data_IF_133551124338
#
_entry.id   IF_133551124338
#
_cell.length_a   1.000
_cell.length_b   1.000
_cell.length_c   1.000
_cell.angle_alpha   90.00
_cell.angle_beta   90.00
_cell.angle_gamma   90.00
#
_symmetry.space_group_name_H-M   'P 1'
#
loop_
_entity.id
_entity.type
_entity.pdbx_description
1 polymer ?
#
# COMPACT_ATOMS: atom_id res chain seq x y z
N UNK A 1 -0.92 -43.35 15.63
CA UNK A 1 -0.56 -42.42 14.83
C UNK A 1 -0.70 -40.96 15.42
N UNK A 2 0.20 -39.67 15.72
CA UNK A 2 -0.30 -38.58 16.07
C UNK A 2 -0.85 -38.25 14.74
N UNK A 3 -1.62 -37.30 14.56
CA UNK A 3 -2.36 -36.84 13.85
C UNK A 3 -1.05 -35.54 13.43
N UNK A 4 -1.23 -35.38 11.90
CA UNK A 4 0.11 -34.43 11.10
C UNK A 4 -0.44 -33.19 11.58
N UNK A 5 -0.13 -32.02 12.48
CA UNK A 5 -0.40 -30.33 12.58
C UNK A 5 -0.98 -30.29 11.01
N UNK A 6 -2.28 -29.31 10.89
CA UNK A 6 -2.58 -28.89 9.49
C UNK A 6 -2.21 -27.09 9.84
N UNK A 7 -1.92 -26.82 8.79
CA UNK A 7 -1.74 -24.89 9.07
C UNK A 7 -2.92 -24.37 7.68
N UNK A 8 -3.31 -23.67 9.12
CA UNK A 8 -4.73 -22.86 9.15
C UNK A 8 -4.30 -21.76 8.19
N UNK A 9 -4.33 -21.35 6.72
CA UNK A 9 -3.81 -19.79 6.28
C UNK A 9 -5.36 -18.63 6.23
N UNK A 10 -5.28 -17.78 7.35
CA UNK A 10 -6.03 -16.89 7.35
C UNK A 10 -6.00 -15.36 6.39
N UNK A 11 -5.62 -15.79 5.01
CA UNK A 11 -5.56 -14.63 3.84
C UNK A 11 -6.29 -14.41 3.92
N UNK A 12 -6.86 -13.32 3.26
CA UNK A 12 -8.25 -12.77 2.59
C UNK A 12 -8.41 -13.65 1.22
N UNK A 13 -9.67 -13.94 0.80
CA UNK A 13 -9.94 -15.05 -0.03
C UNK A 13 -9.26 -14.87 -1.63
N UNK A 14 -8.68 -13.87 -2.28
CA UNK A 14 -7.69 -14.05 -3.13
C UNK A 14 -6.40 -14.33 -3.19
N UNK A 15 -6.13 -14.47 -1.62
CA UNK A 15 -4.70 -14.38 -1.35
C UNK A 15 -4.44 -15.71 -0.87
N UNK A 16 -5.50 -16.39 -0.56
CA UNK A 16 -5.18 -17.78 0.50
C UNK A 16 -4.71 -18.57 -0.42
N UNK A 17 -5.35 -19.02 -1.74
CA UNK A 17 -5.29 -19.85 -2.53
C UNK A 17 -3.42 -20.15 -3.02
N UNK A 18 -2.55 -19.19 -3.42
CA UNK A 18 -1.34 -19.12 -3.79
C UNK A 18 -0.53 -19.38 -2.67
N UNK A 19 -0.48 -19.48 -1.22
CA UNK A 19 0.06 -19.32 0.13
C UNK A 19 -0.14 -20.99 0.48
N UNK A 20 -1.74 -21.70 0.30
CA UNK A 20 -1.79 -23.11 0.48
C UNK A 20 -1.17 -23.83 -0.36
N UNK A 21 -0.82 -23.56 -1.80
CA UNK A 21 -0.50 -24.15 -2.54
C UNK A 21 0.89 -23.98 -2.28
N UNK A 22 1.69 -23.64 -2.23
CA UNK A 22 3.29 -22.78 -1.72
C UNK A 22 3.68 -23.45 -0.88
N UNK A 23 2.64 -23.89 0.39
CA UNK A 23 2.90 -24.90 1.41
C UNK A 23 2.84 -26.07 1.57
N UNK A 24 1.64 -26.54 0.49
CA UNK A 24 1.91 -27.66 -0.03
C UNK A 24 2.49 -28.61 -0.68
N UNK A 25 3.33 -27.03 -1.78
CA UNK A 25 4.57 -27.66 -1.98
C UNK A 25 5.75 -28.01 -1.71
N UNK A 26 5.68 -27.26 -0.05
CA UNK A 26 6.76 -27.55 0.82
C UNK A 26 6.47 -29.08 1.49
N UNK A 27 5.74 -29.80 1.34
CA UNK A 27 5.19 -31.05 2.33
C UNK A 27 4.52 -30.44 3.40
N UNK A 28 3.68 -29.24 3.64
CA UNK A 28 3.08 -29.12 4.85
C UNK A 28 1.82 -29.43 4.34
N UNK A 29 0.92 -29.90 4.98
CA UNK A 29 -0.45 -29.83 5.04
C UNK A 29 -1.36 -28.55 5.34
N UNK A 30 -1.58 -27.88 4.72
CA UNK A 30 -2.57 -26.41 4.61
C UNK A 30 -3.66 -26.30 4.06
N UNK A 31 -4.45 -25.59 4.51
CA UNK A 31 -6.04 -25.45 4.31
C UNK A 31 -6.10 -23.86 4.21
N UNK A 32 -7.39 -23.56 3.89
CA UNK A 32 -7.58 -21.96 3.42
C UNK A 32 -8.50 -21.86 4.42
N UNK A 33 -8.65 -20.49 5.23
CA UNK A 33 -9.35 -20.66 6.97
C UNK A 33 -9.46 -18.80 6.65
N UNK A 34 -9.72 -17.86 5.69
CA UNK A 34 -9.74 -16.28 5.42
C UNK A 34 -10.93 -15.94 6.30
N UNK A 35 -10.28 -15.43 7.38
CA UNK A 35 -10.49 -14.57 8.70
C UNK A 35 -11.04 -13.20 8.20
N UNK A 36 -10.08 -12.80 6.94
CA UNK A 36 -10.20 -11.03 6.21
C UNK A 36 -11.10 -10.98 5.01
N UNK A 37 -12.26 -10.25 5.20
CA UNK A 37 -12.73 -9.71 3.58
C UNK A 37 -12.01 -8.84 3.51
N UNK A 38 -11.47 -8.06 1.88
CA UNK A 38 -11.19 -6.79 1.39
C UNK A 38 -12.28 -6.91 0.24
N UNK A 39 -12.88 -5.74 0.47
CA UNK A 39 -13.63 -5.62 -0.59
C UNK A 39 -13.68 -3.72 -0.89
N UNK A 40 -13.85 -3.21 -2.20
CA UNK A 40 -14.03 -2.06 -2.50
C UNK A 40 -14.93 -1.11 -1.33
N UNK A 41 -14.70 0.08 -1.29
CA UNK A 41 -15.61 0.73 -1.05
C UNK A 41 -16.66 0.94 -2.08
N UNK A 42 -18.46 1.09 -1.07
CA UNK A 42 -19.78 1.49 -2.32
C UNK A 42 -19.29 2.61 -2.99
N UNK A 43 -18.72 3.47 -2.26
CA UNK A 43 -18.87 4.45 -3.05
C UNK A 43 -17.50 5.25 -3.21
N UNK A 44 -16.83 5.39 -4.43
CA UNK A 44 -15.71 5.66 -4.65
C UNK A 44 -15.18 7.10 -4.94
N UNK A 45 -16.43 7.88 -4.68
CA UNK A 45 -15.99 9.95 -4.36
C UNK A 45 -14.97 9.96 -3.99
N UNK A 46 -14.86 9.55 -2.75
CA UNK A 46 -13.15 9.83 -2.08
C UNK A 46 -12.14 10.04 -3.02
N UNK A 47 -12.22 8.28 -3.82
CA UNK A 47 -10.74 7.72 -4.24
C UNK A 47 -10.99 8.53 -5.68
N UNK A 48 -11.81 9.21 -6.29
CA UNK A 48 -11.73 10.30 -7.40
C UNK A 48 -11.32 11.26 -6.89
N UNK A 49 -11.95 12.01 -5.86
CA UNK A 49 -11.41 13.22 -5.22
C UNK A 49 -9.85 13.10 -4.92
N UNK A 50 -9.40 11.93 -4.36
CA UNK A 50 -7.82 11.94 -4.01
C UNK A 50 -6.69 11.72 -5.85
N UNK A 51 -7.75 11.37 -6.71
CA UNK A 51 -6.86 10.87 -7.96
C UNK A 51 -6.48 12.72 -8.01
N UNK A 52 -7.93 13.84 -8.53
CA UNK A 52 -7.52 14.77 -8.36
C UNK A 52 -6.26 15.44 -7.76
N UNK A 53 -5.77 15.08 -6.72
CA UNK A 53 -4.77 15.54 -5.89
C UNK A 53 -3.30 14.92 -6.62
N UNK A 54 -3.35 14.02 -7.13
CA UNK A 54 -2.22 13.21 -7.74
C UNK A 54 -1.05 14.19 -8.28
N UNK A 55 -2.05 15.09 -9.25
CA UNK A 55 -0.95 15.80 -10.22
C UNK A 55 0.68 16.81 -9.11
N UNK A 56 -0.35 17.55 -7.80
CA UNK A 56 0.23 17.96 -7.25
C UNK A 56 1.10 17.46 -6.08
N UNK A 57 0.66 15.86 -6.09
CA UNK A 57 1.65 15.49 -4.63
C UNK A 57 3.11 14.99 -4.88
N UNK A 58 3.97 15.33 -4.15
CA UNK A 58 5.56 14.40 -4.10
C UNK A 58 5.08 13.25 -3.98
N UNK A 59 4.36 12.33 -3.91
CA UNK A 59 4.03 11.16 -3.74
C UNK A 59 2.67 10.77 -3.49
N UNK A 60 2.00 9.63 -3.91
CA UNK A 60 1.37 8.94 -3.27
C UNK A 60 1.83 7.40 -2.56
N UNK A 61 1.99 7.28 -1.04
CA UNK A 61 1.86 5.85 -0.94
C UNK A 61 0.66 5.03 -0.57
N UNK A 62 1.57 4.11 -0.91
CA UNK A 62 0.02 3.36 -0.72
C UNK A 62 0.45 1.70 0.65
N UNK A 63 -0.40 1.48 1.56
CA UNK A 63 0.03 0.75 2.53
C UNK A 63 -0.07 -1.10 2.11
N UNK A 64 -0.90 -1.11 0.93
CA UNK A 64 -1.03 -2.44 0.76
C UNK A 64 -1.24 -2.49 -1.01
N UNK A 65 -0.74 -3.76 -1.73
CA UNK A 65 -1.60 -4.51 -2.76
C UNK A 65 -2.61 -3.79 -2.99
N UNK A 66 -3.64 -3.99 -2.09
CA UNK A 66 -4.74 -3.84 -2.22
C UNK A 66 -5.70 -2.26 -2.48
N UNK A 67 -4.65 -1.47 -1.61
CA UNK A 67 -4.62 -0.05 -1.75
C UNK A 67 -4.39 0.44 -3.24
N UNK A 68 -3.24 -0.43 -3.62
CA UNK A 68 -2.64 -0.25 -4.94
C UNK A 68 -4.75 -0.31 -5.93
N UNK A 69 -4.84 -1.84 -5.89
CA UNK A 69 -6.00 -2.10 -7.03
C UNK A 69 -7.39 -1.67 -6.78
N UNK A 70 -7.69 -1.15 -5.99
CA UNK A 70 -8.95 0.14 -5.69
C UNK A 70 -8.40 1.51 -5.84
N UNK A 71 -7.27 1.46 -5.91
CA UNK A 71 -7.24 3.52 -6.04
C UNK A 71 -6.77 3.05 -7.65
N UNK A 72 -6.39 2.51 -8.04
CA UNK A 72 -6.36 2.07 -9.66
C UNK A 72 -7.63 1.64 -10.51
N UNK A 73 -8.29 0.68 -9.78
CA UNK A 73 -9.95 0.46 -10.78
C UNK A 73 -10.45 2.11 -10.97
N UNK A 74 -10.16 3.25 -10.01
CA UNK A 74 -10.67 4.24 -10.43
C UNK A 74 -10.57 5.28 -10.63
N UNK A 75 -8.88 5.05 -11.53
CA UNK A 75 -7.86 6.01 -12.35
C UNK A 75 -8.94 7.01 -13.75
N UNK A 76 -9.07 8.07 -13.24
CA UNK A 76 -9.41 8.88 -14.17
C UNK A 76 -8.78 8.75 -15.70
N UNK A 77 -9.10 8.63 -17.05
CA UNK A 77 -8.57 8.83 -18.42
C UNK A 77 -7.42 9.70 -18.56
N UNK A 78 -7.99 10.96 -18.00
CA UNK A 78 -6.98 12.04 -18.42
C UNK A 78 -5.67 11.81 -17.44
N UNK A 79 -6.01 10.99 -15.89
CA UNK A 79 -4.70 11.72 -14.67
C UNK A 79 -4.15 10.52 -14.89
N UNK A 80 -2.54 10.54 -15.37
CA UNK A 80 -1.72 9.43 -15.49
C UNK A 80 -0.86 9.03 -14.23
N UNK A 81 -0.40 7.72 -14.09
CA UNK A 81 0.38 7.31 -12.78
C UNK A 81 1.73 8.34 -12.66
N UNK A 82 2.00 8.48 -13.72
CA UNK A 82 3.51 9.21 -13.96
C UNK A 82 3.71 10.64 -13.72
N UNK A 83 2.67 10.96 -12.89
CA UNK A 83 2.29 12.81 -12.30
C UNK A 83 3.67 12.68 -11.39
N UNK A 84 3.08 11.91 -10.25
CA UNK A 84 3.96 11.67 -9.37
C UNK A 84 4.41 10.81 -8.71
N UNK A 85 5.51 10.35 -7.94
CA UNK A 85 6.24 9.01 -7.42
C UNK A 85 5.19 8.36 -6.56
N UNK A 86 5.21 6.77 -6.55
CA UNK A 86 4.58 6.21 -5.37
C UNK A 86 5.45 5.29 -4.22
N UNK A 87 5.23 4.97 -3.30
CA UNK A 87 5.30 5.05 -1.98
C UNK A 87 4.94 3.84 -2.14
N UNK A 88 5.75 2.45 -1.63
CA UNK A 88 5.55 1.30 -1.18
C UNK A 88 6.16 0.58 -0.12
N UNK A 89 5.00 -0.01 0.64
CA UNK A 89 5.68 -0.50 2.59
C UNK A 89 6.51 -1.63 2.32
N UNK A 90 6.08 -2.52 1.36
CA UNK A 90 6.81 -3.50 0.88
C UNK A 90 6.71 -4.55 -0.31
N UNK A 91 7.51 -5.59 -0.92
CA UNK A 91 7.35 -6.11 -2.00
C UNK A 91 6.18 -6.59 -2.51
N UNK A 92 5.11 -6.74 -2.37
CA UNK A 92 4.16 -7.12 -2.26
C UNK A 92 3.35 -5.53 -3.06
N UNK A 93 3.21 -4.25 -2.24
CA UNK A 93 2.66 -3.39 -2.52
C UNK A 93 3.81 -2.92 -3.84
N UNK A 94 4.86 -2.92 -4.41
CA UNK A 94 5.54 -2.36 -5.35
C UNK A 94 5.49 -3.30 -6.72
N UNK A 95 5.35 -4.53 -6.36
CA UNK A 95 4.78 -5.55 -7.44
C UNK A 95 3.22 -5.01 -8.03
N UNK A 96 2.44 -5.06 -7.08
CA UNK A 96 1.19 -4.37 -7.10
C UNK A 96 1.18 -2.80 -8.46
N UNK A 97 2.09 -2.06 -8.34
CA UNK A 97 2.53 -0.85 -8.74
C UNK A 97 2.53 -1.17 -9.83
N UNK A 98 3.57 -1.85 -9.81
CA UNK A 98 4.50 -2.59 -11.32
C UNK A 98 3.59 -2.71 -12.72
N UNK A 99 2.65 -3.71 -11.84
CA UNK A 99 1.48 -4.38 -12.63
C UNK A 99 0.50 -3.44 -12.72
N UNK A 100 0.59 -2.50 -12.22
CA UNK A 100 -0.82 -1.36 -12.55
C UNK A 100 0.03 -0.35 -13.12
N UNK A 101 1.24 -0.17 -14.09
CA UNK A 101 1.82 0.43 -14.84
C UNK A 101 2.58 2.04 -14.29
N UNK A 102 3.00 1.37 -12.86
CA UNK A 102 4.09 2.49 -12.19
C UNK A 102 5.38 2.47 -12.56
N UNK A 103 5.72 3.54 -13.53
CA UNK A 103 7.13 3.27 -13.63
C UNK A 103 8.22 2.63 -12.32
N UNK A 104 9.09 1.60 -12.50
CA UNK A 104 9.82 1.18 -11.62
C UNK A 104 10.90 2.54 -10.92
N UNK A 105 11.51 3.21 -11.51
CA UNK A 105 12.43 4.21 -11.32
C UNK A 105 11.39 5.61 -10.63
N UNK A 106 9.92 5.43 -10.59
CA UNK A 106 9.52 6.00 -9.38
C UNK A 106 8.89 5.44 -8.28
N UNK A 107 9.20 4.17 -8.31
CA UNK A 107 8.19 3.63 -6.80
C UNK A 107 9.78 4.14 -6.03
N UNK A 108 9.76 4.26 -4.78
CA UNK A 108 10.27 4.08 -3.39
C UNK A 108 9.78 3.16 -2.54
N UNK A 109 10.60 2.23 -1.69
CA UNK A 109 9.95 1.07 -1.42
C UNK A 109 11.23 0.70 -0.74
N UNK A 110 11.11 -0.38 0.44
CA UNK A 110 12.14 -1.27 1.09
C UNK A 110 13.27 -1.84 0.24
N UNK A 111 14.40 -1.80 0.50
CA UNK A 111 15.14 -2.68 -0.35
C UNK A 111 14.93 -4.31 -0.30
N UNK A 112 14.86 -4.98 -0.51
CA UNK A 112 14.28 -6.21 -1.13
C UNK A 112 15.01 -7.78 0.01
N UNK A 113 16.13 -7.63 0.31
CA UNK A 113 16.86 -8.00 1.33
C UNK A 113 16.63 -7.01 2.69
N UNK A 114 15.52 -6.15 2.63
CA UNK A 114 15.35 -5.40 4.04
C UNK A 114 14.69 -6.43 5.20
N UNK A 115 14.95 -6.15 6.48
CA UNK A 115 14.72 -7.16 7.72
C UNK A 115 13.04 -6.70 7.92
N UNK A 116 12.88 -5.69 7.37
CA UNK A 116 11.54 -5.23 8.32
C UNK A 116 10.80 -4.44 6.73
N UNK A 117 9.80 -4.36 6.66
CA UNK A 117 8.72 -4.13 5.27
C UNK A 117 7.72 -3.31 6.24
N UNK A 118 7.64 -1.89 6.68
CA UNK A 118 7.20 -1.16 7.61
C UNK A 118 7.27 0.39 6.94
N UNK A 119 6.54 1.20 7.55
CA UNK A 119 6.54 2.69 7.13
C UNK A 119 7.96 3.08 8.27
N UNK A 120 8.39 2.82 8.60
CA UNK A 120 9.91 3.15 9.57
C UNK A 120 10.72 3.13 8.32
N UNK A 121 11.25 1.61 7.75
CA UNK A 121 11.57 1.15 6.81
C UNK A 121 11.94 2.18 5.46
N UNK A 122 10.65 2.48 4.78
CA UNK A 122 10.24 3.36 4.07
C UNK A 122 10.94 4.46 4.00
N UNK A 123 10.38 5.04 5.44
CA UNK A 123 10.97 6.28 5.73
C UNK A 123 12.60 6.54 4.88
N UNK A 124 13.44 5.58 5.77
CA UNK A 124 14.92 5.73 5.59
C UNK A 124 15.04 5.86 4.44
N UNK A 125 14.17 5.47 3.60
CA UNK A 125 14.55 5.36 2.01
C UNK A 125 14.11 6.90 1.18
N UNK A 126 12.56 7.26 1.82
CA UNK A 126 11.95 8.77 1.31
C UNK A 126 12.23 10.02 1.54
N UNK A 127 12.72 10.06 3.33
CA UNK A 127 13.93 10.74 4.37
C UNK A 127 13.94 12.29 3.32
N UNK A 128 15.31 11.94 2.56
CA UNK A 128 16.19 12.69 2.01
C UNK A 128 15.05 13.53 0.88
N UNK A 129 14.37 12.52 0.28
CA UNK A 129 13.28 13.37 -0.83
C UNK A 129 12.36 14.33 0.22
N UNK A 130 11.76 13.87 0.84
CA UNK A 130 10.89 15.16 1.65
C UNK A 130 11.58 15.87 2.40
N UNK A 131 13.17 15.94 2.70
CA UNK A 131 14.23 17.26 3.17
C UNK A 131 14.22 18.14 1.88
N UNK A 132 14.24 17.32 0.41
CA UNK A 132 14.51 18.28 -0.77
C UNK A 132 13.00 19.19 -1.08
N UNK A 133 12.41 18.56 -0.83
CA UNK A 133 11.19 18.84 -1.15
C UNK A 133 10.88 20.23 -0.58
N UNK A 134 10.77 20.11 0.73
CA UNK A 134 10.55 20.78 1.77
C UNK A 134 11.15 22.31 1.32
N UNK A 135 12.83 22.44 0.66
CA UNK A 135 13.13 23.41 0.37
C UNK A 135 12.38 24.62 -0.53
N UNK A 136 11.85 23.78 -1.57
CA UNK A 136 11.00 23.88 -2.89
C UNK A 136 9.80 24.48 -2.59
N UNK A 137 9.58 24.46 -1.36
CA UNK A 137 8.20 25.03 -1.53
C UNK A 137 6.82 23.93 -0.38
N UNK A 138 5.58 24.23 -0.69
CA UNK A 138 4.89 23.20 0.24
C UNK A 138 4.60 22.36 -0.83
N UNK A 139 5.27 21.27 0.38
CA UNK A 139 4.85 19.73 -0.30
C UNK A 139 3.86 18.52 0.29
N UNK A 140 3.37 18.52 0.00
CA UNK A 140 2.56 17.46 -0.28
C UNK A 140 2.30 15.75 -0.19
N UNK A 141 2.02 14.93 0.78
CA UNK A 141 1.40 13.62 0.56
C UNK A 141 0.40 13.10 0.31
N UNK A 142 -0.20 11.96 -0.79
CA UNK A 142 -1.61 11.29 -0.24
C UNK A 142 -1.27 9.97 0.12
N UNK A 143 -1.51 9.81 1.39
CA UNK A 143 -1.62 8.01 1.92
C UNK A 143 -2.87 7.50 1.77
N UNK A 144 -2.82 6.27 1.24
CA UNK A 144 -4.05 5.60 0.81
C UNK A 144 -3.77 4.16 1.20
N UNK A 145 -5.12 3.67 2.64
CA UNK A 145 -4.99 2.70 3.39
C UNK A 145 -6.06 1.99 3.59
N UNK A 146 -6.17 1.12 3.82
CA UNK A 146 -7.86 0.63 4.12
C UNK A 146 -8.69 0.94 5.24
N UNK A 147 -9.57 0.63 5.77
CA UNK A 147 -10.68 0.99 6.92
C UNK A 147 -11.02 -0.12 7.89
N UNK A 148 -11.84 -0.06 8.73
CA UNK A 148 -12.05 -0.79 9.49
C UNK A 148 -13.81 -1.13 8.75
N UNK A 149 -14.28 -1.95 9.85
CA UNK A 149 -15.61 -1.93 9.63
C UNK A 149 -16.72 -0.94 9.50
N UNK A 150 -16.17 -0.18 10.84
CA UNK A 150 -16.58 1.04 10.71
C UNK A 150 -16.29 2.67 9.92
N UNK A 151 -15.65 2.03 8.94
CA UNK A 151 -15.12 2.90 7.47
C UNK A 151 -14.15 4.03 7.90
N UNK A 152 -13.36 3.69 9.22
CA UNK A 152 -12.44 4.40 10.20
C UNK A 152 -11.17 4.03 10.00
N UNK A 153 -9.81 5.05 9.07
CA UNK A 153 -8.99 4.62 8.41
C UNK A 153 -8.31 3.48 9.51
N UNK A 154 -7.70 2.38 9.08
CA UNK A 154 -7.07 1.58 9.85
C UNK A 154 -5.35 1.73 9.72
N UNK A 155 -4.65 1.02 10.51
CA UNK A 155 -3.07 1.33 10.53
C UNK A 155 -2.88 2.08 11.83
N UNK A 156 -1.29 2.03 11.27
CA UNK A 156 -0.46 3.29 11.98
C UNK A 156 0.03 4.81 11.17
N UNK A 157 -0.21 5.77 12.33
CA UNK A 157 -0.34 7.40 11.46
C UNK A 157 1.27 7.48 11.68
N UNK A 158 2.04 6.52 12.03
CA UNK A 158 3.56 7.52 11.99
C UNK A 158 4.30 7.77 10.98
N UNK A 159 3.98 7.33 10.10
CA UNK A 159 4.45 8.34 8.54
C UNK A 159 3.96 9.53 8.77
N UNK A 160 2.54 9.61 9.05
CA UNK A 160 2.07 10.73 8.73
C UNK A 160 2.65 11.80 9.39
N UNK A 161 3.07 11.67 10.80
CA UNK A 161 3.27 12.23 11.88
C UNK A 161 4.36 12.69 11.02
N UNK A 162 5.40 11.67 10.53
CA UNK A 162 6.79 11.99 10.49
C UNK A 162 6.73 13.47 9.49
N UNK A 163 6.16 13.09 7.94
CA UNK A 163 5.78 13.98 7.33
C UNK A 163 5.01 15.10 7.82
N UNK A 164 4.08 15.41 8.52
CA UNK A 164 3.92 16.70 9.02
C UNK A 164 4.60 17.36 9.86
N UNK A 165 5.44 16.64 10.77
CA UNK A 165 6.66 17.35 12.22
C UNK A 165 7.73 17.56 10.77
N UNK A 166 8.06 16.60 9.12
CA UNK A 166 8.49 17.31 8.40
C UNK A 166 8.07 18.59 7.38
N UNK A 167 6.69 18.66 8.13
CA UNK A 167 6.26 20.34 7.45
C UNK A 167 5.61 20.04 5.45
N UNK A 168 5.50 18.63 5.64
CA UNK A 168 4.74 18.32 4.74
C UNK A 168 3.00 18.51 5.47
N UNK A 169 2.06 18.65 4.04
CA UNK A 169 0.75 18.46 4.11
C UNK A 169 0.39 17.02 3.43
N UNK A 170 -0.25 16.21 4.80
CA UNK A 170 -0.40 14.66 4.46
C UNK A 170 -2.00 14.89 3.88
N UNK A 171 -2.44 14.15 3.28
CA UNK A 171 -3.33 13.92 2.76
C UNK A 171 -4.18 12.13 3.19
N UNK A 172 -5.44 11.45 3.15
CA UNK A 172 -5.25 10.56 3.22
C UNK A 172 -6.77 10.23 3.06
N UNK A 173 -6.55 9.00 2.14
CA UNK A 173 -8.04 8.60 1.67
C UNK A 173 -8.12 6.72 2.18
N UNK A 174 -9.35 6.45 1.88
CA UNK A 174 -9.31 5.15 1.86
C UNK A 174 -9.78 4.61 1.01
N UNK A 175 -8.83 3.20 0.67
CA UNK A 175 -8.79 2.54 -0.74
C UNK A 175 -9.38 1.56 -0.85
#
# INVERSE_FOLDING_TARGET
>A
MPAQPIVLVTRPEREVGPWVQALQAEGVQAEAFPLIDISALPDATALQVAWQQVPACLAVMFVSANAVRFFMAVQPEDLAVQACRAWATGPGTQAALLAAGWPAQQIDAPPADSSQFDSETLWTVVAERVRAAQVQGPARVLILRGADAQGQLAGRDWLAQQLEAAGLQVLQAVA
#
